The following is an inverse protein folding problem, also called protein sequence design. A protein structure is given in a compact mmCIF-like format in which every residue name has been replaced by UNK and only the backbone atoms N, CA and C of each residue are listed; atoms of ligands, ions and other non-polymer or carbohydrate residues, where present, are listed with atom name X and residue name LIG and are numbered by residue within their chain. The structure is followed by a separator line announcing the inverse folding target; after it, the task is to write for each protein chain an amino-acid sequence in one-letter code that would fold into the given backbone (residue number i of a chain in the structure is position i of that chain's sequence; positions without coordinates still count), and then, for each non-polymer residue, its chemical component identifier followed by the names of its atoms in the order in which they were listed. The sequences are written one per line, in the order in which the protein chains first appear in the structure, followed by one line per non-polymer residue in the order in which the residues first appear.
data_IF_564151967322
#
_entry.id   IF_564151967322
#
_cell.length_a   1.000
_cell.length_b   1.000
_cell.length_c   1.000
_cell.angle_alpha   90.00
_cell.angle_beta   90.00
_cell.angle_gamma   90.00
#
_symmetry.space_group_name_H-M   'P 1'
#
loop_
_entity.id
_entity.type
_entity.pdbx_description
1 polymer ?
#
# COMPACT_ATOMS: atom_id res chain seq x y z
N UNK A 1 -13.26 4.66 -5.32
CA UNK A 1 -13.02 5.68 -6.69
C UNK A 1 -13.39 7.35 -6.55
N UNK A 2 -14.83 7.22 -6.20
CA UNK A 2 -15.92 8.06 -6.76
C UNK A 2 -15.47 9.01 -5.00
N UNK A 3 -15.97 8.41 -4.15
CA UNK A 3 -15.72 8.76 -2.37
C UNK A 3 -14.30 9.30 -1.98
N UNK A 4 -13.01 8.63 -3.08
CA UNK A 4 -11.60 8.90 -2.70
C UNK A 4 -11.75 10.43 -3.33
N UNK A 5 -12.22 10.51 -4.31
CA UNK A 5 -11.83 12.03 -5.36
C UNK A 5 -12.72 12.39 -4.62
N UNK A 6 -13.71 12.64 -3.86
CA UNK A 6 -14.85 13.49 -3.30
C UNK A 6 -14.08 14.35 -2.31
N UNK A 7 -13.15 12.85 -0.73
CA UNK A 7 -12.24 13.56 -0.29
C UNK A 7 -11.07 14.43 -0.76
N UNK A 8 -10.25 14.08 -1.34
CA UNK A 8 -9.38 14.48 -2.31
C UNK A 8 -9.66 16.18 -3.02
N UNK A 9 -10.96 15.93 -2.99
CA UNK A 9 -11.51 17.30 -3.79
C UNK A 9 -11.79 18.31 -2.32
N UNK A 10 -12.32 17.90 -1.53
CA UNK A 10 -12.87 18.49 -0.44
C UNK A 10 -11.24 19.39 0.55
N UNK A 11 -10.45 17.86 0.49
CA UNK A 11 -9.13 18.47 1.49
C UNK A 11 -8.58 19.28 0.47
N UNK A 12 -8.21 18.03 -0.70
CA UNK A 12 -7.34 19.15 -1.43
C UNK A 12 -7.77 20.44 -2.31
N UNK A 13 -8.84 20.54 -2.32
CA UNK A 13 -9.48 21.72 -3.47
C UNK A 13 -9.48 21.12 -4.81
N UNK A 14 -9.21 20.28 -5.29
CA UNK A 14 -9.38 18.97 -6.37
C UNK A 14 -9.01 17.54 -6.14
N UNK A 15 -9.62 16.57 -7.09
CA UNK A 15 -9.10 15.44 -7.15
C UNK A 15 -7.97 14.78 -7.61
N UNK A 16 -7.51 15.45 -8.01
CA UNK A 16 -5.50 15.48 -8.76
C UNK A 16 -5.26 16.55 -8.72
N UNK A 17 -3.68 16.06 -8.09
CA UNK A 17 -3.07 17.33 -8.56
C UNK A 17 -3.56 18.53 -7.03
N UNK A 18 -3.35 18.17 -5.91
CA UNK A 18 -3.60 18.89 -4.56
C UNK A 18 -3.44 20.62 -4.80
N UNK A 19 -4.03 21.47 -4.51
CA UNK A 19 -3.91 23.18 -4.14
C UNK A 19 -4.35 23.81 -3.09
N UNK A 20 -4.20 23.00 -1.92
CA UNK A 20 -4.28 23.85 -0.51
C UNK A 20 -3.38 23.38 0.28
N UNK A 21 -2.25 22.42 -0.08
CA UNK A 21 -0.80 22.48 0.52
C UNK A 21 -0.07 23.82 0.16
N UNK A 22 0.55 24.78 0.98
CA UNK A 22 1.13 25.73 0.67
C UNK A 22 2.37 25.65 1.92
N UNK A 23 3.26 26.35 2.23
CA UNK A 23 4.60 26.61 3.04
C UNK A 23 3.95 26.99 4.29
N UNK A 24 4.23 26.58 5.46
CA UNK A 24 3.38 26.75 6.53
C UNK A 24 1.88 26.32 7.13
N UNK A 25 0.92 25.47 5.77
CA UNK A 25 0.25 24.81 6.32
C UNK A 25 -0.55 24.71 4.97
N UNK A 26 -2.18 25.41 5.21
CA UNK A 26 -3.48 24.83 4.28
C UNK A 26 -4.22 26.27 4.10
N UNK A 27 -4.25 26.27 2.71
CA UNK A 27 -5.35 27.65 2.00
C UNK A 27 -7.06 27.38 2.61
N UNK A 28 -7.09 26.26 2.94
CA UNK A 28 -8.35 25.30 3.09
C UNK A 28 -8.78 24.27 4.39
N UNK A 29 -9.71 24.53 4.84
CA UNK A 29 -9.98 23.53 6.11
C UNK A 29 -11.55 23.18 5.30
N UNK A 30 -11.59 21.84 5.83
CA UNK A 30 -12.55 20.70 5.61
C UNK A 30 -13.25 21.38 7.30
N UNK A 31 -15.01 21.89 7.02
CA UNK A 31 -15.90 22.18 8.23
C UNK A 31 -16.08 21.00 8.98
N UNK A 32 -16.29 20.86 10.11
CA UNK A 32 -16.60 19.20 10.99
C UNK A 32 -17.53 18.93 10.41
N UNK A 33 -18.47 19.46 9.99
CA UNK A 33 -19.67 18.50 9.46
C UNK A 33 -19.70 18.03 8.45
N UNK A 34 -18.69 18.57 7.53
CA UNK A 34 -18.14 17.54 6.21
C UNK A 34 -17.39 16.25 6.11
N UNK A 35 -16.38 16.85 7.67
CA UNK A 35 -16.13 15.10 7.89
C UNK A 35 -17.22 14.45 8.51
N UNK A 36 -18.19 14.54 9.19
CA UNK A 36 -19.01 13.96 9.47
C UNK A 36 -19.45 12.84 8.27
N UNK A 37 -20.37 13.85 6.98
CA UNK A 37 -20.56 13.17 5.48
C UNK A 37 -19.94 12.49 5.30
N UNK A 38 -18.62 12.59 5.05
CA UNK A 38 -17.53 11.69 4.72
C UNK A 38 -17.59 10.75 4.99
N UNK A 39 -17.27 10.77 6.61
CA UNK A 39 -17.11 9.25 7.73
C UNK A 39 -18.71 8.86 7.46
N UNK A 40 -19.93 8.95 7.54
CA UNK A 40 -21.22 7.96 6.87
C UNK A 40 -21.15 7.70 5.45
N UNK A 41 -20.11 8.38 4.77
CA UNK A 41 -20.13 7.85 3.68
C UNK A 41 -19.20 6.71 2.99
N UNK A 42 -17.94 6.45 4.24
CA UNK A 42 -17.14 5.50 3.85
C UNK A 42 -17.62 4.50 5.05
N UNK A 43 -18.37 4.64 5.91
CA UNK A 43 -19.39 3.17 6.27
C UNK A 43 -19.83 2.65 5.64
N UNK A 44 -20.46 3.57 4.65
CA UNK A 44 -21.58 2.37 3.76
C UNK A 44 -20.52 1.85 2.16
N UNK A 45 -19.33 2.15 2.39
CA UNK A 45 -18.52 2.03 1.33
C UNK A 45 -17.50 0.64 1.55
N UNK A 46 -17.61 0.34 3.57
CA UNK A 46 -17.25 -0.86 3.13
C UNK A 46 -17.99 -2.37 2.85
N UNK A 47 -19.49 -2.22 2.10
CA UNK A 47 -19.65 -3.31 1.68
C UNK A 47 -18.87 -3.38 0.44
N UNK A 48 -18.45 -2.38 -0.60
CA UNK A 48 -18.06 -2.28 -1.71
C UNK A 48 -16.43 -3.09 -1.93
N UNK A 49 -15.97 -2.65 -0.46
CA UNK A 49 -14.44 -3.23 -0.09
C UNK A 49 -14.63 -4.28 -0.12
N UNK A 50 -15.89 -5.02 0.55
CA UNK A 50 -16.13 -6.74 0.23
C UNK A 50 -16.12 -6.81 -0.99
N UNK A 51 -17.10 -6.56 -1.89
CA UNK A 51 -17.04 -7.00 -2.88
C UNK A 51 -15.81 -6.93 -3.85
N UNK A 52 -15.29 -6.03 -3.72
CA UNK A 52 -13.62 -6.11 -4.06
C UNK A 52 -13.01 -6.86 -3.80
N UNK A 53 -13.17 -7.19 -2.76
CA UNK A 53 -11.97 -8.81 -1.96
C UNK A 53 -12.79 -9.69 -3.06
N UNK A 54 -14.26 -9.92 -2.49
CA UNK A 54 -14.53 -11.17 -3.29
C UNK A 54 -14.61 -11.41 -4.85
N UNK A 55 -14.76 -10.33 -5.63
CA UNK A 55 -14.06 -10.03 -7.27
C UNK A 55 -12.82 -10.76 -7.45
N UNK A 56 -11.96 -9.83 -7.00
CA UNK A 56 -10.29 -10.58 -6.95
C UNK A 56 -10.15 -11.98 -6.70
N UNK A 57 -10.63 -12.40 -5.39
CA UNK A 57 -10.47 -13.86 -4.90
C UNK A 57 -11.07 -14.91 -6.01
N UNK A 58 -12.24 -14.28 -6.81
CA UNK A 58 -12.79 -15.51 -7.92
C UNK A 58 -11.97 -15.19 -9.25
N UNK A 59 -10.36 -14.48 -9.51
CA UNK A 59 -9.89 -14.36 -10.26
C UNK A 59 -8.94 -15.90 -10.38
N UNK A 60 -8.88 -16.84 -11.68
CA UNK A 60 -7.99 -17.85 -11.79
C UNK A 60 -6.36 -17.34 -12.14
N UNK A 61 -5.88 -17.47 -11.29
CA UNK A 61 -4.39 -16.60 -11.53
C UNK A 61 -3.07 -17.58 -11.90
N UNK A 62 -1.98 -17.53 -12.21
CA UNK A 62 -1.33 -18.42 -12.22
C UNK A 62 -0.52 -18.89 -10.71
N UNK A 63 -0.10 -20.22 -10.40
CA UNK A 63 0.80 -20.60 -9.21
C UNK A 63 1.88 -20.00 -9.79
N UNK A 64 2.80 -19.03 -9.76
CA UNK A 64 4.08 -18.63 -9.58
C UNK A 64 4.33 -17.80 -8.03
N UNK A 65 5.46 -17.54 -8.07
CA UNK A 65 6.33 -17.11 -6.88
C UNK A 65 7.34 -15.98 -7.58
N UNK A 66 7.61 -15.00 -6.86
CA UNK A 66 8.50 -13.78 -7.39
C UNK A 66 9.44 -14.45 -6.84
N UNK A 67 11.08 -14.91 -7.49
CA UNK A 67 12.35 -14.65 -7.11
C UNK A 67 12.56 -13.55 -6.15
N UNK A 68 12.07 -12.11 -6.09
CA UNK A 68 12.92 -11.08 -5.64
C UNK A 68 12.65 -10.74 -4.15
N UNK A 69 12.97 -9.78 -3.81
CA UNK A 69 12.81 -9.40 -2.16
C UNK A 69 11.75 -8.67 -2.68
N UNK A 70 10.98 -8.48 -1.44
CA UNK A 70 10.01 -7.55 -1.02
C UNK A 70 10.45 -6.49 -0.13
N UNK A 71 10.30 -4.94 -0.75
CA UNK A 71 10.08 -3.47 -0.14
C UNK A 71 9.35 -3.10 0.25
N UNK A 72 9.38 -2.94 2.15
CA UNK A 72 8.24 -2.09 2.58
C UNK A 72 8.50 -1.22 3.46
N UNK A 73 7.67 0.28 4.29
CA UNK A 73 8.18 0.60 5.04
C UNK A 73 7.07 -0.22 6.24
N UNK A 74 8.34 -0.34 7.74
CA UNK A 74 7.81 -1.24 8.70
C UNK A 74 7.26 -0.12 9.96
N UNK A 75 6.79 -0.09 10.81
CA UNK A 75 6.54 0.37 11.96
C UNK A 75 6.08 -0.71 13.01
N UNK A 76 6.38 -0.36 14.24
CA UNK A 76 5.77 -1.62 15.61
C UNK A 76 4.39 -1.58 15.86
N UNK A 77 3.59 -0.33 15.64
CA UNK A 77 2.24 -0.22 16.24
C UNK A 77 1.28 0.10 14.90
N UNK A 78 1.44 0.25 14.31
CA UNK A 78 0.74 0.55 12.88
C UNK A 78 1.03 0.49 11.17
N UNK A 79 -0.03 0.25 10.65
CA UNK A 79 0.28 -0.06 9.16
C UNK A 79 0.83 0.53 8.45
N UNK A 80 1.57 0.88 8.06
CA UNK A 80 2.62 2.21 7.35
C UNK A 80 2.12 2.49 5.78
N UNK A 81 1.69 3.10 5.31
CA UNK A 81 1.40 3.06 4.12
C UNK A 81 2.07 4.81 3.28
N UNK A 82 2.56 5.60 3.77
CA UNK A 82 3.04 6.74 3.18
C UNK A 82 4.12 7.31 4.19
N UNK A 83 4.22 7.12 5.23
CA UNK A 83 5.80 7.52 6.04
C UNK A 83 5.64 6.24 7.25
N UNK A 84 7.09 6.44 7.32
CA UNK A 84 7.51 5.35 8.40
C UNK A 84 9.20 6.11 8.33
N UNK A 85 9.51 5.73 9.77
CA UNK A 85 11.68 6.04 9.60
C UNK A 85 12.00 4.78 8.93
N UNK A 86 11.57 3.61 8.80
CA UNK A 86 12.50 2.69 8.82
C UNK A 86 11.62 2.01 7.45
N UNK A 87 12.88 1.14 6.54
CA UNK A 87 12.18 0.22 5.67
C UNK A 87 12.80 -0.73 5.70
N UNK A 88 12.43 -2.29 5.53
CA UNK A 88 12.27 -3.33 5.40
C UNK A 88 12.35 -4.36 4.31
N UNK A 89 14.14 -4.77 3.65
CA UNK A 89 13.62 -6.11 2.94
C UNK A 89 13.25 -7.42 3.50
N UNK A 90 12.26 -7.89 2.90
CA UNK A 90 11.31 -8.91 4.03
C UNK A 90 12.53 -10.21 3.52
N UNK A 91 13.04 -10.94 2.60
CA UNK A 91 13.58 -11.89 2.16
C UNK A 91 15.20 -12.20 2.56
N UNK A 92 15.48 -10.67 2.35
CA UNK A 92 17.53 -10.67 3.02
C UNK A 92 17.10 -10.72 4.67
N UNK A 93 15.98 -10.01 5.12
CA UNK A 93 16.04 -9.91 6.48
C UNK A 93 16.20 -8.18 6.87
N UNK A 94 16.94 -7.53 6.31
CA UNK A 94 17.15 -6.15 5.95
C UNK A 94 16.40 -5.08 6.55
N UNK A 95 16.51 -4.48 7.73
CA UNK A 95 15.95 -3.42 8.36
C UNK A 95 17.05 -2.01 8.11
N UNK A 96 16.56 -1.11 7.61
CA UNK A 96 17.43 0.06 7.62
C UNK A 96 16.26 1.26 7.80
N UNK A 97 16.79 2.56 7.74
CA UNK A 97 16.50 4.04 8.11
C UNK A 97 16.20 3.96 6.73
N UNK A 98 14.53 4.60 6.13
CA UNK A 98 14.29 4.79 4.86
C UNK A 98 14.78 6.03 4.47
N UNK A 99 15.77 7.28 4.85
CA UNK A 99 16.72 7.68 4.12
C UNK A 99 18.01 6.98 3.68
N UNK A 100 17.96 6.17 4.22
CA UNK A 100 19.71 5.46 3.47
C UNK A 100 18.97 4.52 2.37
N UNK A 101 18.12 4.75 2.14
CA UNK A 101 17.21 3.52 1.04
C UNK A 101 18.07 3.65 -0.34
N UNK A 102 18.97 4.70 -0.65
CA UNK A 102 19.61 5.27 -1.63
C UNK A 102 21.50 3.83 -1.40
N UNK A 103 21.35 3.46 -0.01
CA UNK A 103 22.64 2.72 0.05
C UNK A 103 22.08 1.12 -0.11
N UNK A 104 20.98 1.33 -0.12
CA UNK A 104 20.45 -0.60 0.17
C UNK A 104 20.25 -0.95 -1.32
N UNK A 105 20.02 0.22 -2.42
CA UNK A 105 19.63 0.10 -3.76
C UNK A 105 20.36 0.48 -4.54
N UNK A 106 20.80 -0.33 -5.53
CA UNK A 106 21.63 -0.08 -7.02
C UNK A 106 20.59 -0.14 -7.94
N UNK A 107 20.98 1.02 -8.83
CA UNK A 107 20.82 1.09 -10.56
C UNK A 107 21.50 0.94 -11.51
N UNK A 108 21.30 0.11 -12.26
CA UNK A 108 21.84 -0.38 -13.51
C UNK A 108 21.46 -0.22 -14.95
N UNK A 109 22.28 0.23 -15.46
CA UNK A 109 21.79 0.46 -17.19
C UNK A 109 21.99 -1.03 -17.89
N UNK A 110 20.74 -1.59 -18.78
CA UNK A 110 20.75 -2.90 -19.77
C UNK A 110 20.68 -2.45 -20.51
N UNK A 111 21.33 -3.02 -22.32
CA UNK A 111 21.55 -2.67 -23.25
C UNK A 111 20.17 -2.69 -24.26
N UNK A 112 18.85 -3.40 -23.70
CA UNK A 112 17.60 -3.47 -24.25
C UNK A 112 17.37 -2.29 -23.93
N UNK A 113 16.75 -1.62 -23.05
CA UNK A 113 16.42 -0.59 -22.21
C UNK A 113 16.72 1.04 -21.41
N UNK A 114 16.15 2.04 -21.98
CA UNK A 114 16.18 3.20 -21.70
C UNK A 114 16.14 3.41 -20.19
N UNK A 115 15.90 2.37 -20.01
CA UNK A 115 15.52 2.75 -18.33
C UNK A 115 16.35 1.79 -17.20
N UNK A 116 16.52 2.69 -16.15
CA UNK A 116 17.40 1.79 -15.17
C UNK A 116 16.63 0.50 -14.57
N UNK A 117 17.42 -0.02 -14.49
CA UNK A 117 16.81 -1.72 -13.49
C UNK A 117 17.56 -1.11 -11.82
N UNK A 118 16.43 -1.26 -10.79
CA UNK A 118 16.93 -1.29 -9.64
C UNK A 118 16.83 -2.75 -8.98
N UNK A 119 17.90 -2.83 -7.66
CA UNK A 119 18.22 -4.69 -7.42
C UNK A 119 18.64 -4.10 -5.89
N UNK A 120 18.43 -4.83 -5.03
CA UNK A 120 18.93 -4.64 -3.46
C UNK A 120 20.67 -5.39 -4.18
N UNK A 121 21.57 -4.23 -3.18
CA UNK A 121 22.74 -3.94 -3.02
C UNK A 121 23.48 -5.19 -3.06
N UNK A 122 23.06 -5.77 -1.20
CA UNK A 122 23.72 -6.64 -0.57
C UNK A 122 23.65 -7.94 -1.65
N UNK A 123 22.04 -8.33 -1.76
CA UNK A 123 21.69 -9.79 -2.41
C UNK A 123 22.21 -9.49 -3.68
N UNK A 124 22.02 -8.78 -4.38
CA UNK A 124 22.30 -8.07 -5.65
C UNK A 124 20.12 -9.26 -6.53
N UNK A 125 19.58 -9.01 -6.03
CA UNK A 125 18.32 -9.96 -6.04
C UNK A 125 17.51 -8.63 -7.20
N UNK A 126 16.56 -8.60 -7.96
CA UNK A 126 15.00 -7.92 -8.27
C UNK A 126 14.69 -7.62 -6.58
N UNK A 127 13.69 -6.68 -6.69
CA UNK A 127 12.76 -6.18 -5.87
C UNK A 127 11.57 -5.69 -6.29
N UNK A 128 10.52 -5.49 -5.46
CA UNK A 128 8.87 -4.96 -5.34
C UNK A 128 8.82 -4.77 -4.41
N UNK A 129 7.69 -3.52 -4.62
CA UNK A 129 6.70 -3.01 -3.81
C UNK A 129 5.53 -3.19 -3.63
N UNK A 130 4.46 -2.25 -2.97
CA UNK A 130 3.23 -2.16 -3.01
C UNK A 130 2.99 -2.94 -1.64
N UNK A 131 0.97 -2.90 -2.31
CA UNK A 131 0.10 -3.73 -1.46
C UNK A 131 0.65 -4.90 -0.69
N UNK A 132 1.01 -5.89 -1.17
CA UNK A 132 1.63 -7.25 -1.26
C UNK A 132 3.11 -6.93 -0.48
N UNK A 133 3.66 -6.59 -0.76
CA UNK A 133 4.59 -6.57 0.43
C UNK A 133 4.66 -5.58 1.90
N UNK A 134 3.71 -4.91 1.69
CA UNK A 134 3.43 -4.01 2.93
C UNK A 134 2.38 -4.87 3.71
N UNK A 135 1.50 -5.40 3.50
CA UNK A 135 0.34 -6.73 3.57
C UNK A 135 1.77 -7.42 4.18
N UNK A 136 2.72 -8.57 3.86
CA UNK A 136 3.36 -9.58 3.92
C UNK A 136 4.94 -9.01 5.31
N UNK A 137 4.99 -7.39 5.07
CA UNK A 137 5.76 -7.12 5.96
C UNK A 137 5.40 -7.01 7.65
N UNK A 138 3.60 -5.80 7.45
CA UNK A 138 2.90 -5.36 8.39
C UNK A 138 1.94 -5.74 8.62
N UNK A 139 1.54 -7.40 8.48
CA UNK A 139 0.56 -8.41 8.74
C UNK A 139 0.11 -8.04 10.27
N UNK A 140 0.18 -7.90 11.13
CA UNK A 140 -0.14 -8.04 12.63
C UNK A 140 -0.70 -6.63 12.78
N UNK A 141 -0.42 -5.69 11.97
CA UNK A 141 -0.74 -3.96 12.02
C UNK A 141 -1.96 -3.91 10.98
N UNK A 142 -2.26 -4.76 10.55
CA UNK A 142 -3.50 -4.49 9.25
C UNK A 142 -4.74 -4.55 10.69
N UNK A 143 -5.67 -3.78 10.60
CA UNK A 143 -7.19 -4.16 10.99
C UNK A 143 -8.15 -5.56 11.34
N UNK A 144 -8.89 -5.42 11.73
CA UNK A 144 -9.04 -6.82 12.22
C UNK A 144 -10.57 -7.34 10.91
N UNK A 145 -10.88 -6.50 10.35
CA UNK A 145 -11.90 -6.40 9.32
C UNK A 145 -10.92 -6.58 8.47
N UNK A 146 -9.87 -6.13 7.99
CA UNK A 146 -8.96 -6.25 7.12
C UNK A 146 -8.25 -7.38 6.65
N UNK A 147 -7.64 -8.30 8.05
CA UNK A 147 -7.55 -9.43 8.10
C UNK A 147 -8.29 -10.88 7.90
N UNK A 148 -9.52 -10.56 8.35
CA UNK A 148 -10.75 -11.46 7.96
C UNK A 148 -11.28 -11.52 6.44
N UNK A 149 -11.23 -10.53 5.81
CA UNK A 149 -11.38 -10.19 4.08
C UNK A 149 -10.18 -10.79 3.37
N UNK A 150 -8.33 -10.25 4.19
CA UNK A 150 -7.71 -11.15 3.48
C UNK A 150 -7.83 -12.98 3.27
N UNK A 151 -7.94 -13.22 4.87
CA UNK A 151 -7.87 -14.83 5.02
C UNK A 151 -9.15 -15.04 3.93
N UNK A 152 -10.15 -15.01 4.22
CA UNK A 152 -11.60 -15.14 3.14
C UNK A 152 -11.04 -15.36 1.89
N UNK A 153 -9.80 -14.12 1.39
CA UNK A 153 -9.75 -14.22 -0.10
C UNK A 153 -8.37 -14.94 -0.58
N UNK A 154 -7.87 -16.10 0.66
CA UNK A 154 -6.96 -16.75 0.48
C UNK A 154 -5.71 -16.21 0.74
N UNK A 155 -5.32 -14.79 0.88
CA UNK A 155 -4.13 -14.00 1.17
C UNK A 155 -3.29 -13.96 2.45
N UNK A 156 -2.55 -14.90 2.80
CA UNK A 156 -1.93 -15.27 3.97
C UNK A 156 -0.37 -15.11 3.98
N UNK A 157 0.02 -14.35 4.62
CA UNK A 157 1.06 -13.91 4.49
C UNK A 157 2.51 -15.23 5.42
N UNK A 158 3.93 -15.68 4.55
CA UNK A 158 4.09 -15.21 4.04
C UNK A 158 3.58 -15.24 2.37
N UNK A 159 2.85 -14.19 0.95
CA UNK A 159 2.47 -14.92 0.04
C UNK A 159 3.41 -14.08 -1.05
N UNK A 160 4.09 -15.03 -1.74
CA UNK A 160 4.83 -14.42 -3.02
C UNK A 160 4.26 -14.29 -4.28
N UNK A 161 3.02 -14.89 -4.23
CA UNK A 161 2.23 -14.70 -6.35
C UNK A 161 1.97 -13.50 -6.10
N UNK A 162 2.83 -12.64 -7.28
CA UNK A 162 2.61 -11.08 -7.41
C UNK A 162 1.30 -10.97 -7.98
N UNK A 163 0.43 -11.93 -8.14
CA UNK A 163 -1.12 -11.62 -8.62
C UNK A 163 -2.01 -11.40 -7.53
N UNK A 164 -1.48 -11.83 -6.35
CA UNK A 164 -2.39 -11.66 -4.79
C UNK A 164 -2.02 -9.98 -4.52
N UNK A 165 -1.00 -9.54 -5.44
CA UNK A 165 -1.19 -7.66 -5.06
C UNK A 165 -2.57 -7.17 -5.39
N UNK A 166 -3.15 -7.34 -5.85
CA UNK A 166 -4.54 -6.82 -6.33
C UNK A 166 -5.19 -7.13 -5.11
N UNK A 167 -5.44 -8.44 -4.31
CA UNK A 167 -6.18 -8.79 -3.39
C UNK A 167 -5.38 -8.20 -2.07
N UNK A 168 -4.42 -7.47 -2.02
CA UNK A 168 -3.47 -7.39 -1.15
C UNK A 168 -4.27 -5.47 -0.81
N UNK A 169 -4.28 -4.98 -2.44
CA UNK A 169 -4.40 -3.68 -2.45
C UNK A 169 -6.47 -3.53 -1.88
N UNK A 170 -7.50 -4.67 -2.37
CA UNK A 170 -8.63 -4.49 -1.57
C UNK A 170 -8.84 -4.79 -0.46
N UNK A 171 -7.35 -5.18 0.42
CA UNK A 171 -7.54 -5.28 1.60
C UNK A 171 -6.68 -4.10 2.23
N UNK A 172 -6.25 -3.55 1.69
CA UNK A 172 -5.86 -2.20 2.32
C UNK A 172 -6.83 -1.50 2.54
N UNK A 173 -7.68 -0.85 1.08
CA UNK A 173 -8.58 0.01 1.12
C UNK A 173 -9.94 -0.71 2.17
N UNK A 174 -9.53 -1.39 2.55
CA UNK A 174 -10.80 -1.89 3.90
C UNK A 174 -9.90 -1.73 4.99
N UNK A 175 -9.11 -1.84 5.48
CA UNK A 175 -8.03 -1.35 5.95
C UNK A 175 -8.04 0.25 6.05
N UNK A 176 -8.11 1.01 5.17
CA UNK A 176 -8.37 2.65 5.37
C UNK A 176 -9.38 2.75 5.44
N UNK A 177 -10.43 2.46 5.37
CA UNK A 177 -11.91 2.39 5.75
C UNK A 177 -12.77 2.33 6.59
N UNK A 178 -11.94 1.44 7.64
CA UNK A 178 -12.19 0.97 8.90
C UNK A 178 -11.47 1.65 10.21
N UNK A 179 -10.17 2.39 9.78
CA UNK A 179 -9.63 3.74 10.82
C UNK A 179 -10.42 4.96 10.93
#
# INVERSE_FOLDING_TARGET
KALGNELCTKAGGRSIHPITAVVGGFTHEIEPAEYLELADKMDAAMDFALEAVDLFRGFEVPDIATAGDMLAMVEDDYYPVECSDQAFFLNAGIVFDANEVQEHIEEHAVPHSAALLARVRETQSPYFTGALARVNASWQNLGQNAKVAAAKAGLRPPEANPFMNNVAQAVEIMDALDR
#
